data_IF_677093114448
#
_entry.id   IF_677093114448
#
_cell.length_a   1.000
_cell.length_b   1.000
_cell.length_c   1.000
_cell.angle_alpha   90.00
_cell.angle_beta   90.00
_cell.angle_gamma   90.00
#
_symmetry.space_group_name_H-M   'P 1'
#
loop_
_entity.id
_entity.type
_entity.pdbx_description
1 polymer ?
#
# COMPACT_ATOMS: atom_id res chain seq x y z
N UNK A 1 28.66 11.65 -1.01
CA UNK A 1 27.06 11.61 -1.74
C UNK A 1 27.16 10.12 -1.68
N UNK A 2 27.49 9.58 -1.84
CA UNK A 2 28.19 7.88 -1.97
C UNK A 2 27.06 7.19 -0.68
N UNK A 3 27.17 8.05 0.68
CA UNK A 3 26.16 7.53 1.71
C UNK A 3 24.83 8.24 1.76
N UNK A 4 25.26 9.44 0.85
CA UNK A 4 23.74 10.09 0.84
C UNK A 4 22.54 9.18 -0.13
N UNK A 5 23.24 8.30 -0.95
CA UNK A 5 22.47 7.85 -2.43
C UNK A 5 22.34 6.40 -1.34
N UNK A 6 23.09 5.98 -0.95
CA UNK A 6 22.98 4.49 -0.08
C UNK A 6 21.43 4.39 0.88
N UNK A 7 21.89 5.91 1.85
CA UNK A 7 20.20 5.81 3.04
C UNK A 7 19.26 6.28 2.37
N UNK A 8 19.12 7.08 0.98
CA UNK A 8 17.93 7.02 0.06
C UNK A 8 17.57 6.42 -0.62
N UNK A 9 18.48 5.25 -0.98
CA UNK A 9 17.85 3.74 -1.71
C UNK A 9 17.08 2.90 -0.08
N UNK A 10 17.58 2.84 0.98
CA UNK A 10 17.62 2.04 1.99
C UNK A 10 16.21 2.50 2.18
N UNK A 11 16.04 3.88 2.13
CA UNK A 11 14.62 4.92 2.84
C UNK A 11 13.36 4.07 1.88
N UNK A 12 13.87 4.62 0.62
CA UNK A 12 12.90 3.63 -0.83
C UNK A 12 12.41 2.46 -0.76
N UNK A 13 13.46 1.29 -0.15
CA UNK A 13 13.15 0.23 0.32
C UNK A 13 12.24 0.09 0.99
N UNK A 14 12.17 0.78 2.54
CA UNK A 14 11.39 0.57 3.70
C UNK A 14 10.34 1.16 3.22
N UNK A 15 10.42 2.18 2.23
CA UNK A 15 8.56 3.02 2.09
C UNK A 15 8.01 2.13 1.31
N UNK A 16 8.86 1.25 0.30
CA UNK A 16 8.28 0.06 -0.46
C UNK A 16 7.50 -1.03 0.04
N UNK A 17 8.51 -1.71 0.93
CA UNK A 17 8.14 -2.49 1.60
C UNK A 17 6.49 -2.12 3.00
N UNK A 18 7.15 -1.44 3.23
CA UNK A 18 5.59 -0.53 4.12
C UNK A 18 4.54 -0.48 3.27
N UNK A 19 4.43 0.09 2.36
CA UNK A 19 3.25 -0.43 0.98
C UNK A 19 3.01 -1.30 0.76
N UNK A 20 3.64 -2.55 0.93
CA UNK A 20 3.47 -3.69 0.36
C UNK A 20 2.38 -4.32 1.48
N UNK A 21 3.27 -3.62 2.97
CA UNK A 21 2.10 -4.68 3.69
C UNK A 21 1.13 -3.87 3.86
N UNK A 22 0.99 -3.09 3.80
CA UNK A 22 -0.52 -2.04 3.67
C UNK A 22 -1.17 -2.57 2.76
N UNK A 23 -0.71 -2.73 1.69
CA UNK A 23 -1.87 -3.16 0.38
C UNK A 23 -2.38 -4.57 0.46
N UNK A 24 -1.16 -5.02 1.26
CA UNK A 24 -1.45 -6.94 1.64
C UNK A 24 -2.49 -6.86 3.19
N UNK A 25 -2.54 -6.04 3.86
CA UNK A 25 -3.17 -5.62 4.94
C UNK A 25 -4.85 -5.47 4.34
N UNK A 26 -4.51 -4.43 3.39
CA UNK A 26 -5.95 -4.21 2.75
C UNK A 26 -6.97 -5.09 2.25
N UNK A 27 -6.44 -5.90 1.49
CA UNK A 27 -6.49 -7.04 0.66
C UNK A 27 -6.90 -8.18 1.48
N UNK A 28 -6.39 -8.68 2.85
CA UNK A 28 -6.71 -9.35 3.87
C UNK A 28 -8.06 -8.96 4.72
N UNK A 29 -7.72 -7.78 5.15
CA UNK A 29 -8.91 -7.19 5.91
C UNK A 29 -10.30 -7.38 5.14
N UNK A 30 -10.38 -6.44 3.61
CA UNK A 30 -11.32 -6.74 2.34
C UNK A 30 -12.02 -8.30 2.60
N UNK A 31 -10.56 -9.20 2.60
CA UNK A 31 -11.33 -11.19 2.13
C UNK A 31 -11.89 -11.74 3.50
N UNK A 32 -11.63 -11.19 4.86
CA UNK A 32 -12.08 -11.13 6.26
C UNK A 32 -13.43 -10.84 6.18
N UNK A 33 -13.68 -9.26 5.64
CA UNK A 33 -15.05 -8.54 5.60
C UNK A 33 -15.95 -9.53 4.98
N UNK A 34 -15.53 -10.28 3.90
CA UNK A 34 -16.24 -10.79 3.21
C UNK A 34 -17.18 -12.00 3.59
N UNK A 35 -16.02 -12.88 3.91
CA UNK A 35 -16.02 -14.33 4.96
C UNK A 35 -17.50 -14.15 6.10
N UNK A 36 -16.68 -12.73 7.16
CA UNK A 36 -17.74 -12.57 7.75
C UNK A 36 -19.35 -12.30 7.54
N UNK A 37 -19.44 -11.89 6.61
CA UNK A 37 -20.90 -11.17 5.96
C UNK A 37 -21.84 -12.11 5.47
N UNK A 38 -20.77 -12.97 4.71
CA UNK A 38 -21.10 -14.43 4.57
C UNK A 38 -21.86 -15.57 5.64
N UNK A 39 -20.67 -15.38 6.79
CA UNK A 39 -21.13 -16.18 8.14
C UNK A 39 -22.29 -15.77 9.04
N UNK A 40 -22.26 -14.65 9.01
CA UNK A 40 -23.71 -13.72 9.48
C UNK A 40 -25.07 -13.98 8.76
N UNK A 41 -25.02 -14.32 7.53
CA UNK A 41 -26.26 -14.59 6.35
C UNK A 41 -26.37 -16.00 6.82
N UNK A 42 -25.58 -17.14 6.95
CA UNK A 42 -26.17 -18.26 7.17
C UNK A 42 -26.53 -18.51 8.39
N UNK A 43 -26.16 -17.46 9.46
CA UNK A 43 -26.40 -17.90 11.20
C UNK A 43 -27.48 -16.74 12.01
N UNK A 44 -28.13 -16.59 10.75
CA UNK A 44 -29.49 -15.73 10.94
C UNK A 44 -29.11 -14.38 12.37
N UNK A 45 -29.06 -12.96 11.88
CA UNK A 45 -28.67 -12.07 12.41
C UNK A 45 -29.41 -11.46 13.61
N UNK A 46 -29.23 -11.88 15.42
CA UNK A 46 -29.75 -11.20 15.94
C UNK A 46 -28.91 -10.06 16.33
N UNK A 47 -28.08 -9.04 15.93
CA UNK A 47 -27.88 -7.47 16.23
C UNK A 47 -27.12 -6.82 14.84
N UNK A 48 -28.18 -6.72 14.09
CA UNK A 48 -27.79 -5.64 13.25
C UNK A 48 -27.32 -4.62 13.65
N UNK A 49 -27.25 -3.54 15.11
CA UNK A 49 -26.54 -2.75 15.77
C UNK A 49 -24.82 -2.92 15.27
N UNK A 50 -24.49 -4.36 15.85
CA UNK A 50 -22.66 -4.61 16.39
C UNK A 50 -22.58 -4.99 15.11
N UNK A 51 -23.32 -5.29 13.71
CA UNK A 51 -22.79 -5.55 12.59
C UNK A 51 -21.87 -4.02 11.73
N UNK A 52 -23.49 -3.45 12.35
CA UNK A 52 -22.93 -1.85 11.31
C UNK A 52 -21.43 -1.08 12.29
N UNK A 53 -21.76 -1.43 13.52
CA UNK A 53 -20.25 -0.91 14.10
C UNK A 53 -19.31 -1.64 13.48
N UNK A 54 -19.20 -2.83 13.28
CA UNK A 54 -17.95 -3.71 13.26
C UNK A 54 -18.03 -3.11 11.65
N UNK A 55 -18.60 -2.98 10.85
CA UNK A 55 -18.33 -2.48 9.45
C UNK A 55 -17.73 -1.06 9.19
N UNK A 56 -18.37 -0.63 9.99
CA UNK A 56 -17.86 1.25 10.39
C UNK A 56 -16.44 1.30 10.76
N UNK A 57 -16.06 0.52 11.58
CA UNK A 57 -14.45 0.54 12.29
C UNK A 57 -13.58 -0.04 11.08
N UNK A 58 -14.29 -1.22 10.53
CA UNK A 58 -13.64 -1.83 9.58
C UNK A 58 -13.08 -0.67 8.52
N UNK A 59 -14.40 -0.32 7.90
CA UNK A 59 -14.23 0.91 6.40
C UNK A 59 -13.10 2.16 7.01
N UNK A 60 -13.28 2.48 8.27
CA UNK A 60 -12.20 3.58 8.83
C UNK A 60 -10.76 2.89 8.33
N UNK A 61 -10.78 1.82 9.06
CA UNK A 61 -9.51 1.40 8.85
C UNK A 61 -9.23 0.94 7.40
N UNK A 62 -9.41 0.20 6.58
CA UNK A 62 -9.29 0.68 5.66
C UNK A 62 -8.84 1.75 4.78
N UNK A 63 -9.61 2.71 4.71
CA UNK A 63 -9.65 3.70 4.66
C UNK A 63 -7.98 4.83 4.68
N UNK A 64 -7.72 4.59 6.09
CA UNK A 64 -6.45 4.43 6.54
C UNK A 64 -5.38 3.94 6.15
N UNK A 65 -5.53 2.62 6.15
CA UNK A 65 -4.61 2.06 5.21
C UNK A 65 -4.23 2.34 3.77
N UNK A 66 -5.16 2.45 3.17
CA UNK A 66 -5.00 3.30 1.32
C UNK A 66 -4.97 4.55 1.91
N UNK A 67 -4.46 5.03 2.52
CA UNK A 67 -4.03 6.83 3.28
C UNK A 67 -2.66 6.54 3.06
N UNK A 68 -2.22 5.78 4.13
CA UNK A 68 -1.07 5.27 4.40
C UNK A 68 -0.01 4.90 3.39
N UNK A 69 -0.62 3.70 2.54
CA UNK A 69 -0.35 3.14 1.17
C UNK A 69 0.35 3.90 0.44
N UNK A 70 -0.90 5.46 -0.24
CA UNK A 70 -0.85 6.03 -0.67
C UNK A 70 0.25 6.98 -0.81
N UNK A 71 0.50 7.45 0.49
CA UNK A 71 1.50 8.82 1.38
C UNK A 71 3.06 7.49 1.54
N UNK A 72 3.33 6.58 1.28
CA UNK A 72 4.20 5.41 1.58
C UNK A 72 4.91 5.37 -0.49
N UNK A 73 3.98 5.27 -1.22
CA UNK A 73 4.34 5.17 -2.46
C UNK A 73 4.51 6.46 -2.88
N UNK A 74 4.17 7.91 -2.67
CA UNK A 74 3.87 9.05 -3.12
C UNK A 74 5.97 9.28 -2.62
N UNK A 75 6.08 9.21 -1.40
CA UNK A 75 7.41 9.60 -0.10
C UNK A 75 8.41 8.87 -1.31
N UNK A 76 8.37 6.98 -1.57
CA UNK A 76 9.12 6.15 -2.19
C UNK A 76 9.54 7.15 -4.07
N UNK A 77 8.75 7.07 -4.21
CA UNK A 77 8.87 8.17 -5.65
C UNK A 77 9.58 9.21 -5.69
N UNK A 78 9.00 10.36 -4.57
CA UNK A 78 9.91 11.63 -4.40
C UNK A 78 11.00 11.33 -4.22
N UNK A 79 11.64 10.43 -3.06
CA UNK A 79 13.18 9.80 -3.09
C UNK A 79 13.64 9.52 -4.30
N UNK A 80 12.97 8.38 -5.03
CA UNK A 80 13.36 7.93 -6.54
C UNK A 80 13.70 9.28 -7.38
N UNK A 81 13.21 10.30 -7.46
CA UNK A 81 13.13 10.96 -8.28
C UNK A 81 14.27 12.00 -8.03
N UNK A 82 14.34 12.56 -6.86
CA UNK A 82 15.30 13.25 -6.25
C UNK A 82 16.84 12.41 -6.91
N UNK A 83 16.82 11.42 -6.49
CA UNK A 83 18.01 10.69 -6.48
C UNK A 83 18.14 10.65 -8.02
N UNK A 84 17.34 9.87 -8.66
CA UNK A 84 17.75 10.24 -10.20
C UNK A 84 17.49 11.67 -11.03
N UNK A 85 17.04 12.65 -10.99
CA UNK A 85 17.78 14.01 -10.95
C UNK A 85 18.98 14.49 -10.55
N UNK A 86 19.27 13.97 -9.42
CA UNK A 86 20.48 14.11 -8.91
C UNK A 86 22.09 13.57 -9.81
N UNK A 87 21.54 12.04 -10.23
CA UNK A 87 22.58 11.50 -10.90
C UNK A 87 22.26 11.72 -12.58
N UNK A 88 21.16 12.25 -13.01
CA UNK A 88 21.08 12.38 -14.76
C UNK A 88 20.21 13.20 -15.34
N UNK A 89 19.89 14.32 -14.33
CA UNK A 89 19.43 15.67 -14.50
C UNK A 89 17.91 15.47 -14.71
N UNK A 90 17.68 16.17 -16.01
CA UNK A 90 15.68 16.87 -15.70
C UNK A 90 15.42 15.61 -16.47
N UNK A 91 16.14 14.27 -17.39
CA UNK A 91 15.82 13.32 -17.80
C UNK A 91 15.54 12.33 -16.54
N UNK A 92 15.79 12.42 -15.91
CA UNK A 92 15.94 11.91 -14.16
C UNK A 92 14.18 11.23 -14.10
N UNK A 93 14.01 12.68 -14.04
CA UNK A 93 12.46 12.73 -13.89
C UNK A 93 11.35 11.24 -14.42
N UNK A 94 11.59 11.40 -15.90
CA UNK A 94 11.05 10.07 -16.52
C UNK A 94 11.51 8.84 -16.59
N UNK A 95 12.83 9.31 -16.40
CA UNK A 95 13.12 7.26 -16.25
C UNK A 95 12.40 7.09 -14.42
N UNK A 96 12.31 8.12 -13.80
CA UNK A 96 12.15 7.76 -12.35
C UNK A 96 10.55 7.55 -12.42
N UNK A 97 9.79 7.92 -13.42
CA UNK A 97 8.37 7.86 -13.36
C UNK A 97 7.71 6.25 -14.31
N UNK A 98 8.55 5.99 -15.23
CA UNK A 98 8.54 4.81 -15.15
C UNK A 98 9.04 3.80 -14.21
N UNK A 99 10.16 4.08 -13.66
CA UNK A 99 10.36 2.48 -12.80
C UNK A 99 9.80 2.48 -11.80
N UNK A 100 9.19 3.81 -11.59
CA UNK A 100 8.59 3.79 -9.81
C UNK A 100 7.02 3.09 -10.20
N UNK A 101 6.39 3.73 -11.69
CA UNK A 101 5.21 3.07 -11.90
C UNK A 101 5.73 1.37 -11.99
N UNK A 102 6.29 1.09 -12.69
CA UNK A 102 6.37 -0.34 -12.60
C UNK A 102 7.03 -1.00 -11.54
N UNK A 103 7.83 -0.65 -10.43
CA UNK A 103 8.23 -1.07 -9.33
C UNK A 103 6.83 -0.77 -8.34
N UNK A 104 6.51 0.21 -8.27
CA UNK A 104 5.11 0.34 -7.67
C UNK A 104 4.10 -1.08 -8.00
N UNK A 105 3.88 -1.18 -9.15
CA UNK A 105 2.43 -1.74 -9.33
C UNK A 105 3.12 -3.27 -9.51
N UNK A 106 4.13 -3.55 -9.31
CA UNK A 106 4.66 -5.19 -9.43
C UNK A 106 4.60 -5.45 -8.05
N UNK A 107 5.08 -4.63 -7.37
CA UNK A 107 5.79 -4.95 -6.07
C UNK A 107 4.75 -4.91 -4.87
N UNK A 108 4.49 -3.46 -5.20
CA UNK A 108 3.58 -2.90 -4.12
C UNK A 108 1.89 -3.23 -3.92
N UNK A 109 1.73 -3.55 -5.27
CA UNK A 109 0.32 -3.28 -5.46
C UNK A 109 -0.31 -4.81 -5.96
N UNK A 110 0.20 -5.31 -7.02
CA UNK A 110 -0.19 -6.92 -7.21
C UNK A 110 0.03 -7.83 -6.50
N UNK A 111 1.36 -8.09 -5.93
CA UNK A 111 2.23 -9.01 -6.01
C UNK A 111 1.39 -9.22 -4.37
N UNK A 112 1.39 -7.75 -3.55
CA UNK A 112 0.79 -8.47 -1.87
C UNK A 112 -0.43 -8.69 -1.91
N UNK A 113 -1.51 -8.20 -3.11
CA UNK A 113 -2.72 -8.33 -3.12
C UNK A 113 -2.79 -10.01 -3.68
N UNK A 114 -2.15 -10.46 -4.27
CA UNK A 114 -1.84 -12.25 -5.03
C UNK A 114 -1.55 -12.59 -3.17
N UNK A 115 -0.83 -12.65 -2.76
CA UNK A 115 -0.44 -13.44 -1.35
C UNK A 115 -1.52 -13.40 -0.64
N UNK A 116 -1.71 -11.75 -0.41
CA UNK A 116 -3.20 -11.86 0.64
C UNK A 116 -4.70 -12.69 0.53
N UNK A 117 -4.65 -12.90 -1.05
CA UNK A 117 -5.82 -13.57 -1.48
C UNK A 117 -5.86 -15.20 -0.88
#
# INVERSE_FOLDING_TARGET
MTLLILIKLIAIIILLFLSALSSGSETALTAVSKLQAHRQNEKGIKNANFILKIKELKDEFITGILLANNLFNILATALMTELLVSEFGGFGVTVATILMTLVIVIFSEVTPKIFAI
#
